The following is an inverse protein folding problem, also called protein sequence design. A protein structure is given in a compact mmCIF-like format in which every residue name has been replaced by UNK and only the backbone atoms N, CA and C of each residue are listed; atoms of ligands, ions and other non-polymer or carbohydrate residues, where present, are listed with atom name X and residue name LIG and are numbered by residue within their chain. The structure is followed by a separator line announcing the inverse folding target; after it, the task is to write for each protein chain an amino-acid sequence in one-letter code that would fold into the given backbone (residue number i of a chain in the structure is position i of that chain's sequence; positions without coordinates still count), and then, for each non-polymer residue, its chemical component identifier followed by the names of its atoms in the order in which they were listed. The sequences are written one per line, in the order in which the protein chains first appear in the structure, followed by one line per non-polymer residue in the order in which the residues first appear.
data_IF_962339189749
#
_entry.id   IF_962339189749
#
_cell.length_a   1.000
_cell.length_b   1.000
_cell.length_c   1.000
_cell.angle_alpha   90.00
_cell.angle_beta   90.00
_cell.angle_gamma   90.00
#
_symmetry.space_group_name_H-M   'P 1'
#
loop_
_entity.id
_entity.type
_entity.pdbx_description
1 polymer ?
#
# COMPACT_ATOMS: atom_id res chain seq x y z
N UNK A 1 -9.23 -11.56 23.35
CA UNK A 1 -10.71 -12.16 22.81
C UNK A 1 -10.15 -12.40 21.45
N UNK A 2 -9.92 -11.12 20.53
CA UNK A 2 -9.60 -10.52 19.53
C UNK A 2 -8.80 -11.62 19.01
N UNK A 3 -6.67 -11.62 19.84
CA UNK A 3 -6.22 -12.88 19.01
C UNK A 3 -6.89 -14.23 18.91
N UNK A 4 -7.46 -14.37 19.78
CA UNK A 4 -8.20 -15.71 19.78
C UNK A 4 -8.84 -16.24 18.85
N UNK A 5 -10.03 -14.95 18.39
CA UNK A 5 -10.51 -15.27 16.82
C UNK A 5 -9.61 -15.18 15.57
N UNK A 6 -8.62 -14.88 15.59
CA UNK A 6 -7.50 -14.95 14.60
C UNK A 6 -6.70 -15.85 14.68
N UNK A 7 -6.92 -16.68 15.89
CA UNK A 7 -5.83 -18.27 15.91
C UNK A 7 -6.74 -19.26 15.49
N UNK A 8 -8.27 -19.12 15.40
CA UNK A 8 -9.04 -20.06 14.46
C UNK A 8 -9.04 -19.77 12.89
N UNK A 9 -9.01 -19.50 12.61
CA UNK A 9 -8.49 -19.33 10.77
C UNK A 9 -7.07 -19.91 10.64
N UNK A 10 -6.83 -20.95 9.55
CA UNK A 10 -5.62 -21.86 9.08
C UNK A 10 -4.99 -20.74 8.71
N UNK A 11 -3.63 -20.34 9.85
CA UNK A 11 -2.30 -19.84 8.67
C UNK A 11 -1.89 -20.67 7.43
N UNK A 12 -2.01 -20.02 6.59
CA UNK A 12 -1.11 -20.06 4.97
C UNK A 12 -0.14 -20.20 5.30
N UNK A 13 1.09 -20.98 5.51
CA UNK A 13 2.38 -20.32 5.70
C UNK A 13 2.77 -19.50 5.18
N UNK A 14 3.77 -18.55 5.71
CA UNK A 14 4.00 -17.80 4.73
C UNK A 14 5.17 -17.99 3.68
N UNK A 15 4.69 -17.40 2.51
CA UNK A 15 5.67 -17.79 1.20
C UNK A 15 4.79 -18.89 -0.23
N UNK A 16 3.44 -19.56 0.59
CA UNK A 16 2.97 -20.45 0.22
C UNK A 16 1.72 -19.79 -0.65
N UNK A 17 1.43 -20.50 -2.04
CA UNK A 17 0.30 -19.97 -2.83
C UNK A 17 -0.87 -19.75 -1.99
N UNK A 18 -1.69 -19.26 -2.10
CA UNK A 18 -3.23 -19.35 -1.29
C UNK A 18 -3.70 -19.94 -2.06
N UNK A 19 -4.49 -21.27 -1.65
CA UNK A 19 -5.58 -22.43 -2.10
C UNK A 19 -6.37 -21.42 -2.95
N UNK A 20 -6.88 -22.10 -4.52
CA UNK A 20 -7.72 -21.29 -5.34
C UNK A 20 -9.36 -21.23 -4.73
N UNK A 21 -9.51 -22.51 -3.44
CA UNK A 21 -11.18 -21.74 -2.94
C UNK A 21 -10.70 -21.71 -1.34
N UNK A 22 -11.06 -20.26 -0.50
CA UNK A 22 -10.93 -20.28 0.68
C UNK A 22 -11.39 -21.49 1.93
N UNK A 23 -10.19 -21.44 2.48
CA UNK A 23 -10.21 -22.65 3.80
C UNK A 23 -11.75 -22.94 4.37
N UNK A 24 -12.77 -23.47 4.43
CA UNK A 24 -13.73 -24.17 4.67
C UNK A 24 -14.21 -22.97 5.82
N UNK A 25 -13.52 -23.12 7.07
CA UNK A 25 -14.28 -22.33 8.05
C UNK A 25 -13.78 -20.61 8.20
N UNK A 26 -13.06 -20.32 7.03
CA UNK A 26 -12.99 -18.57 6.45
C UNK A 26 -13.88 -18.45 5.65
N UNK A 27 -14.41 -19.61 4.63
CA UNK A 27 -15.74 -19.72 4.19
C UNK A 27 -16.87 -19.34 4.76
N UNK A 28 -16.70 -20.59 5.76
CA UNK A 28 -18.14 -19.85 6.81
C UNK A 28 -18.20 -18.72 7.74
N UNK A 29 -17.05 -18.20 7.90
CA UNK A 29 -16.94 -16.97 8.83
C UNK A 29 -17.50 -15.78 7.88
N UNK A 30 -16.94 -15.50 6.40
CA UNK A 30 -17.00 -14.46 5.45
C UNK A 30 -18.22 -14.64 4.95
N UNK A 31 -19.04 -15.80 4.71
CA UNK A 31 -20.58 -15.86 4.84
C UNK A 31 -21.55 -15.55 5.75
N UNK A 32 -21.06 -15.47 7.34
CA UNK A 32 -21.66 -14.85 8.12
C UNK A 32 -21.32 -13.45 8.46
N UNK A 33 -20.88 -12.46 7.69
CA UNK A 33 -20.93 -11.22 7.47
C UNK A 33 -19.46 -11.25 8.51
N UNK A 34 -18.41 -11.65 8.24
CA UNK A 34 -17.58 -10.87 9.13
C UNK A 34 -17.16 -9.34 8.55
N UNK A 35 -16.66 -9.66 7.23
CA UNK A 35 -16.31 -8.19 6.63
C UNK A 35 -16.68 -6.66 7.03
N UNK A 36 -18.45 -6.79 6.88
CA UNK A 36 -19.22 -5.94 7.45
C UNK A 36 -19.20 -5.75 8.77
N UNK A 37 -18.66 -6.81 9.69
CA UNK A 37 -18.80 -6.62 11.61
C UNK A 37 -17.20 -5.92 11.14
N UNK A 38 -16.16 -6.45 10.62
CA UNK A 38 -15.04 -5.83 11.24
C UNK A 38 -15.25 -4.06 10.44
N UNK A 39 -15.33 -4.04 9.42
CA UNK A 39 -15.70 -2.36 8.92
C UNK A 39 -16.69 -1.53 9.58
N UNK A 40 -17.76 -2.04 10.74
CA UNK A 40 -18.38 -1.38 11.71
C UNK A 40 -17.26 -1.00 13.13
N UNK A 41 -16.97 -2.08 13.06
CA UNK A 41 -15.82 -2.11 14.09
C UNK A 41 -14.83 -0.86 14.27
N UNK A 42 -14.02 -1.33 12.80
CA UNK A 42 -12.94 -0.20 12.81
C UNK A 42 -13.62 1.17 12.92
N UNK A 43 -14.78 1.65 12.28
CA UNK A 43 -15.49 2.58 12.24
C UNK A 43 -16.17 3.20 13.23
N UNK A 44 -16.22 2.36 14.54
CA UNK A 44 -16.47 3.10 15.86
C UNK A 44 -15.37 3.11 16.47
N UNK A 45 -13.89 2.08 16.33
CA UNK A 45 -13.14 2.62 16.61
C UNK A 45 -12.19 3.99 16.49
N UNK A 46 -11.92 4.33 15.14
CA UNK A 46 -12.02 5.97 14.34
C UNK A 46 -12.85 6.65 15.07
N UNK A 47 -14.16 6.43 15.21
CA UNK A 47 -14.98 7.96 16.06
C UNK A 47 -14.55 7.80 17.65
N UNK A 48 -14.53 6.26 18.13
CA UNK A 48 -13.84 6.68 19.95
C UNK A 48 -12.80 5.82 20.10
N UNK A 49 -11.83 6.87 19.72
CA UNK A 49 -10.56 5.84 19.78
C UNK A 49 -9.60 5.51 21.15
N UNK A 50 -10.85 6.13 22.42
CA UNK A 50 -10.71 5.40 23.48
C UNK A 50 -11.81 4.77 23.97
N UNK A 51 -12.78 3.98 23.04
CA UNK A 51 -13.66 3.35 23.37
C UNK A 51 -13.03 2.04 23.74
N UNK A 52 -14.79 1.16 24.03
CA UNK A 52 -14.19 -0.01 23.75
C UNK A 52 -13.94 -1.11 22.50
N UNK A 53 -14.61 -0.27 21.92
CA UNK A 53 -14.27 -1.00 20.28
C UNK A 53 -12.49 -0.71 19.82
N UNK A 54 -12.00 0.29 20.33
CA UNK A 54 -10.77 0.62 20.11
C UNK A 54 -9.75 -0.59 20.42
N UNK A 55 -10.00 -1.24 21.62
CA UNK A 55 -9.46 -2.31 22.59
C UNK A 55 -9.45 -3.69 21.80
N UNK A 56 -10.83 -3.74 21.46
CA UNK A 56 -10.82 -4.79 20.52
C UNK A 56 -9.89 -4.96 19.16
N UNK A 57 -10.04 -3.46 18.83
CA UNK A 57 -9.65 -3.42 17.24
C UNK A 57 -7.80 -3.62 17.27
N UNK A 58 -7.73 -3.13 17.87
CA UNK A 58 -6.09 -3.00 18.75
C UNK A 58 -5.45 -4.35 19.26
N UNK A 59 -6.17 -5.00 19.74
CA UNK A 59 -5.76 -6.47 19.78
C UNK A 59 -6.13 -7.36 18.80
N UNK A 60 -6.94 -7.19 17.47
CA UNK A 60 -6.91 -7.51 16.58
C UNK A 60 -5.89 -7.14 15.75
N UNK A 61 -5.16 -5.84 15.55
CA UNK A 61 -4.18 -5.60 14.71
C UNK A 61 -2.71 -5.50 15.34
N UNK A 62 -2.49 -6.01 16.63
CA UNK A 62 -1.48 -6.31 17.58
C UNK A 62 -0.77 -7.65 16.81
N UNK A 63 -1.61 -8.57 16.14
CA UNK A 63 -0.96 -9.90 15.73
C UNK A 63 0.07 -9.67 15.09
N UNK A 64 1.47 -10.13 15.46
CA UNK A 64 2.46 -10.06 14.11
C UNK A 64 2.37 -10.47 12.60
N UNK A 65 0.99 -11.51 12.38
CA UNK A 65 0.67 -12.00 11.19
C UNK A 65 -0.70 -11.05 10.77
N UNK A 66 -1.00 -10.36 11.89
CA UNK A 66 -2.58 -9.51 11.43
C UNK A 66 -2.30 -9.60 9.70
N UNK A 67 -1.85 -8.69 9.09
CA UNK A 67 -1.99 -8.39 7.96
C UNK A 67 -2.17 -9.54 6.98
N UNK A 68 -1.55 -11.03 7.42
CA UNK A 68 -1.66 -12.00 6.45
C UNK A 68 -3.10 -12.52 6.45
N UNK A 69 -3.83 -12.38 7.41
CA UNK A 69 -5.22 -12.96 7.52
C UNK A 69 -5.85 -11.48 6.60
N UNK A 70 -6.36 -10.47 7.27
CA UNK A 70 -6.70 -9.41 6.38
C UNK A 70 -6.07 -9.56 4.87
N UNK A 71 -5.15 -10.03 4.69
CA UNK A 71 -5.03 -10.19 2.73
C UNK A 71 -6.10 -11.45 2.80
N UNK A 72 -6.16 -12.29 3.46
CA UNK A 72 -7.15 -13.34 3.10
C UNK A 72 -8.52 -12.87 3.29
N UNK A 73 -8.75 -12.38 4.16
CA UNK A 73 -10.53 -11.88 3.84
C UNK A 73 -10.13 -10.73 2.91
N UNK A 74 -9.59 -10.35 2.38
CA UNK A 74 -9.61 -9.54 1.19
C UNK A 74 -9.80 -10.26 -0.09
N UNK A 75 -8.77 -11.44 -0.40
CA UNK A 75 -9.15 -11.96 -1.39
C UNK A 75 -10.10 -12.89 -1.70
N UNK A 76 -10.37 -13.29 -0.40
CA UNK A 76 -11.61 -14.57 -0.49
C UNK A 76 -13.41 -13.77 -0.25
N UNK A 77 -12.80 -12.78 0.43
CA UNK A 77 -14.08 -11.85 0.24
C UNK A 77 -15.02 -11.17 -0.75
N UNK A 78 -16.13 -10.74 -0.01
CA UNK A 78 -17.05 -10.38 -1.36
C UNK A 78 -16.78 -9.28 -1.62
N UNK A 79 -16.44 -8.49 -2.84
CA UNK A 79 -15.50 -7.26 -3.26
C UNK A 79 -16.52 -6.18 -2.76
N UNK A 80 -17.76 -6.19 -2.86
CA UNK A 80 -18.80 -5.65 -2.15
C UNK A 80 -19.11 -5.17 -0.79
N UNK A 81 -17.97 -6.19 0.19
CA UNK A 81 -18.31 -5.92 1.63
C UNK A 81 -16.66 -5.23 1.84
N UNK A 82 -15.68 -6.02 0.73
CA UNK A 82 -14.24 -5.82 1.32
C UNK A 82 -14.07 -3.93 0.65
N UNK A 83 -14.51 -3.36 -0.26
CA UNK A 83 -15.08 -2.28 -0.61
C UNK A 83 -14.91 -0.94 0.76
N UNK A 84 -15.98 -1.49 1.33
CA UNK A 84 -16.27 -0.66 2.46
C UNK A 84 -15.10 -0.63 3.56
N UNK A 85 -14.56 -2.00 3.98
CA UNK A 85 -13.82 -2.24 4.71
C UNK A 85 -12.61 -1.46 4.09
N UNK A 86 -12.12 -1.50 3.31
CA UNK A 86 -10.74 -0.64 2.46
C UNK A 86 -10.68 0.95 2.30
N UNK A 87 -12.17 1.35 2.41
CA UNK A 87 -12.49 2.94 2.91
C UNK A 87 -12.00 3.20 4.22
N UNK A 88 -12.61 2.36 4.81
CA UNK A 88 -12.18 2.30 6.23
C UNK A 88 -11.38 2.85 6.82
N UNK A 89 -10.36 1.80 6.84
CA UNK A 89 -9.12 1.77 6.74
C UNK A 89 -8.45 2.92 6.00
N UNK A 90 -8.30 3.42 5.04
CA UNK A 90 -7.80 4.19 4.29
C UNK A 90 -8.33 5.26 5.04
N UNK A 91 -9.63 6.13 5.62
CA UNK A 91 -9.52 7.12 6.54
C UNK A 91 -9.28 6.73 7.97
N UNK A 92 -9.01 5.62 8.75
CA UNK A 92 -8.71 5.67 9.48
C UNK A 92 -6.66 5.82 9.89
N UNK A 93 -6.18 5.33 8.65
CA UNK A 93 -5.23 6.11 7.84
C UNK A 93 -4.91 7.29 7.53
N UNK A 94 -5.83 7.79 7.18
CA UNK A 94 -5.29 9.69 6.60
C UNK A 94 -5.62 10.19 8.01
N UNK A 95 -6.14 9.91 9.61
CA UNK A 95 -6.07 10.34 10.22
C UNK A 95 -5.11 10.04 11.32
N UNK A 96 -4.49 8.67 11.15
CA UNK A 96 -3.08 8.70 11.59
C UNK A 96 -2.34 9.99 11.73
N UNK A 97 -1.63 9.86 12.74
CA UNK A 97 -0.40 11.42 13.37
C UNK A 97 0.88 10.00 13.34
N UNK A 98 1.89 11.05 12.55
CA UNK A 98 3.32 10.52 12.74
C UNK A 98 4.00 11.16 14.29
N UNK A 99 3.66 10.08 15.07
CA UNK A 99 4.08 9.86 16.43
C UNK A 99 5.46 9.37 16.92
N UNK A 100 6.68 9.56 17.34
CA UNK A 100 7.71 8.94 17.81
C UNK A 100 7.41 7.98 18.02
N UNK A 101 6.13 7.38 19.00
CA UNK A 101 6.03 6.35 19.27
C UNK A 101 5.92 5.17 18.28
N UNK A 102 6.05 5.35 17.27
CA UNK A 102 5.87 4.61 15.94
C UNK A 102 7.22 3.48 15.95
N UNK A 103 8.54 3.76 16.84
CA UNK A 103 9.83 3.38 16.75
C UNK A 103 9.53 2.00 17.32
N UNK A 104 8.75 1.84 18.62
CA UNK A 104 8.60 0.63 19.31
C UNK A 104 7.27 -0.56 19.02
N UNK A 105 7.69 -1.91 18.48
CA UNK A 105 6.27 -2.58 18.89
C UNK A 105 6.11 -2.78 20.30
N UNK A 106 6.68 -1.85 20.83
CA UNK A 106 6.03 -1.85 22.76
C UNK A 106 4.53 -2.07 22.84
N UNK A 107 4.15 -2.80 23.78
CA UNK A 107 2.88 -3.41 24.03
C UNK A 107 1.75 -2.11 24.37
N UNK A 108 2.25 -1.15 24.38
CA UNK A 108 2.12 0.26 24.69
C UNK A 108 1.60 1.16 23.53
N UNK A 109 1.63 0.59 21.76
CA UNK A 109 1.04 0.91 21.05
C UNK A 109 -0.65 1.35 21.23
N UNK A 110 -1.05 2.58 21.11
CA UNK A 110 -2.89 2.64 21.22
C UNK A 110 -2.87 2.99 19.95
N UNK A 111 -4.08 2.57 19.49
CA UNK A 111 -5.51 2.53 18.41
C UNK A 111 -5.14 4.01 18.39
N UNK A 112 -5.57 5.11 19.06
CA UNK A 112 -5.31 6.53 19.24
C UNK A 112 -4.57 7.02 18.34
N UNK A 113 -3.00 6.46 18.30
CA UNK A 113 -2.18 6.94 17.59
C UNK A 113 -2.17 6.93 16.09
N UNK A 114 -2.53 5.63 15.43
CA UNK A 114 -3.40 4.74 14.36
C UNK A 114 -2.48 4.42 13.88
N UNK A 115 -1.25 4.28 14.89
CA UNK A 115 -0.38 3.32 14.20
C UNK A 115 -0.10 1.65 13.77
N UNK A 116 -1.63 1.04 14.44
CA UNK A 116 -1.85 -0.22 14.14
C UNK A 116 -1.98 0.15 12.83
N UNK A 117 -3.16 0.92 12.70
CA UNK A 117 -3.36 0.77 10.73
C UNK A 117 -2.26 0.90 9.90
N UNK A 118 -1.72 1.80 10.38
CA UNK A 118 -0.46 2.04 9.53
C UNK A 118 0.26 1.10 9.40
N UNK A 119 0.70 -0.11 10.29
CA UNK A 119 1.78 -0.95 10.29
C UNK A 119 0.67 -2.25 9.26
N UNK A 120 -0.65 -2.21 9.87
CA UNK A 120 -1.68 -3.13 8.38
C UNK A 120 -1.44 -2.44 7.34
N UNK A 121 -1.83 -1.45 7.22
CA UNK A 121 -1.94 -1.17 5.56
C UNK A 121 -0.65 -0.95 5.06
N UNK A 122 0.13 -0.60 5.63
CA UNK A 122 1.68 -1.14 4.95
C UNK A 122 2.41 -2.19 4.42
N UNK A 123 1.67 -3.28 5.86
CA UNK A 123 1.83 -4.95 5.57
C UNK A 123 1.20 -5.67 4.74
N UNK A 124 0.07 -5.12 4.24
CA UNK A 124 -0.81 -5.19 3.33
C UNK A 124 -0.61 -4.98 1.63
N UNK A 125 -0.19 -3.75 1.50
CA UNK A 125 0.58 -2.99 0.39
C UNK A 125 1.84 -4.28 -0.01
N UNK A 126 2.13 -4.64 0.98
CA UNK A 126 3.93 -4.93 1.04
C UNK A 126 3.61 -6.38 0.93
N UNK A 127 2.48 -7.17 1.32
CA UNK A 127 2.78 -8.40 0.97
C UNK A 127 1.67 -8.86 0.11
N UNK A 128 1.00 -7.95 -0.78
CA UNK A 128 0.27 -7.93 -2.26
C UNK A 128 1.11 -7.09 -2.91
N UNK A 129 2.04 -6.52 -2.90
CA UNK A 129 2.91 -5.80 -3.83
C UNK A 129 3.20 -7.24 -4.99
N UNK A 130 2.64 -7.08 -6.25
CA UNK A 130 3.22 -7.95 -7.10
C UNK A 130 4.47 -8.39 -7.69
N UNK A 131 4.67 -9.54 -6.82
CA UNK A 131 5.36 -9.90 -6.84
C UNK A 131 5.29 -11.13 -8.30
N UNK A 132 6.12 -12.15 -8.75
CA UNK A 132 5.69 -13.15 -9.91
C UNK A 132 5.05 -14.01 -9.78
N UNK A 133 5.15 -14.41 -8.43
CA UNK A 133 4.06 -15.39 -7.92
C UNK A 133 2.53 -15.20 -8.03
N UNK A 134 2.34 -14.00 -7.92
CA UNK A 134 0.67 -13.36 -8.34
C UNK A 134 -0.09 -13.38 -9.31
N UNK A 135 1.02 -14.34 -10.35
CA UNK A 135 0.29 -14.51 -11.74
C UNK A 135 -0.26 -16.20 -11.24
N UNK A 136 0.52 -16.85 -10.81
CA UNK A 136 0.53 -18.52 -10.59
C UNK A 136 -0.59 -18.37 -9.53
N UNK A 137 -1.42 -17.54 -8.51
CA UNK A 137 -2.22 -17.43 -7.86
C UNK A 137 -3.61 -17.76 -8.32
N UNK A 138 -3.63 -17.38 -9.70
CA UNK A 138 -4.95 -16.76 -9.98
C UNK A 138 -5.97 -16.16 -9.01
N UNK A 139 -5.39 -15.06 -8.64
CA UNK A 139 -5.93 -13.41 -8.19
C UNK A 139 -7.34 -13.06 -9.06
N UNK A 140 -8.30 -13.65 -8.13
CA UNK A 140 -9.74 -12.84 -8.76
C UNK A 140 -9.67 -11.41 -9.41
N UNK A 141 -9.59 -10.89 -10.70
CA UNK A 141 -9.96 -9.95 -10.96
C UNK A 141 -11.41 -8.95 -10.10
N UNK A 142 -11.65 -9.52 -8.76
CA UNK A 142 -12.53 -8.82 -8.10
C UNK A 142 -11.30 -8.21 -6.89
N UNK A 143 -10.55 -8.80 -6.80
CA UNK A 143 -9.48 -8.16 -5.65
C UNK A 143 -8.52 -7.16 -6.12
N UNK A 144 -7.99 -7.15 -7.21
CA UNK A 144 -7.18 -6.58 -8.14
C UNK A 144 -7.65 -5.27 -8.07
N UNK A 145 -9.07 -5.30 -7.98
CA UNK A 145 -10.04 -3.89 -7.95
C UNK A 145 -10.12 -3.22 -6.76
N UNK A 146 -10.09 -4.09 -5.22
CA UNK A 146 -10.13 -3.33 -4.42
C UNK A 146 -8.59 -3.46 -3.82
N UNK A 147 -7.62 -3.87 -4.40
CA UNK A 147 -6.49 -3.84 -3.92
C UNK A 147 -5.64 -2.93 -4.82
N UNK A 148 -6.46 -2.28 -5.74
CA UNK A 148 -5.48 -1.06 -6.63
C UNK A 148 -6.23 0.52 -5.92
N UNK A 149 -7.94 -0.01 -5.78
CA UNK A 149 -8.39 0.82 -4.86
C UNK A 149 -8.12 1.41 -3.36
N UNK A 150 -7.14 0.28 -3.05
CA UNK A 150 -6.18 0.55 -1.73
C UNK A 150 -5.35 1.44 -1.99
N UNK A 151 -4.38 0.94 -3.02
CA UNK A 151 -3.25 1.29 -3.02
C UNK A 151 -3.84 2.97 -4.15
N UNK A 152 -4.42 3.21 -4.28
CA UNK A 152 -4.50 4.72 -4.97
C UNK A 152 -5.60 5.59 -3.67
N UNK A 153 -5.75 4.90 -2.57
CA UNK A 153 -6.21 5.89 -1.81
C UNK A 153 -5.17 5.82 -0.43
N UNK A 154 -4.18 5.29 -0.07
CA UNK A 154 -3.72 4.57 1.14
C UNK A 154 -2.44 4.85 0.53
N UNK A 155 -1.75 4.71 -0.46
CA UNK A 155 0.12 5.23 -0.67
C UNK A 155 0.13 6.53 -0.53
N UNK A 156 -0.58 7.62 -1.40
CA UNK A 156 -0.22 9.13 -0.78
C UNK A 156 -0.26 9.13 0.49
N UNK A 157 -1.23 8.56 1.49
CA UNK A 157 -0.99 9.28 2.64
C UNK A 157 -0.03 8.57 3.91
N UNK A 158 0.59 7.28 3.18
CA UNK A 158 1.68 6.38 3.86
C UNK A 158 2.86 7.18 3.15
N UNK A 159 3.18 7.83 1.71
CA UNK A 159 4.06 8.71 1.60
C UNK A 159 4.34 10.02 2.59
N UNK A 160 2.95 10.34 2.34
CA UNK A 160 2.84 11.51 3.32
C UNK A 160 3.59 11.44 4.98
N UNK A 161 3.14 9.93 5.16
CA UNK A 161 3.80 9.86 6.67
C UNK A 161 5.37 9.67 6.87
N UNK A 162 5.64 8.81 5.78
CA UNK A 162 6.90 8.30 5.29
C UNK A 162 7.50 9.54 5.43
N UNK A 163 7.62 10.48 5.06
CA UNK A 163 7.63 12.20 4.89
C UNK A 163 8.26 12.67 6.16
N UNK A 164 7.25 12.56 6.78
CA UNK A 164 7.03 13.43 7.80
C UNK A 164 7.90 12.71 8.89
N UNK A 165 7.32 11.55 9.12
CA UNK A 165 8.75 10.21 9.39
C UNK A 165 10.31 11.14 9.69
N UNK A 166 10.35 10.85 7.85
CA UNK A 166 12.03 11.38 7.79
C UNK A 166 12.12 13.04 8.47
N UNK A 167 11.28 13.31 8.33
CA UNK A 167 11.94 14.71 8.31
C UNK A 167 12.02 15.30 10.37
N UNK A 168 11.45 13.94 11.05
CA UNK A 168 11.77 14.02 12.60
C UNK A 168 13.44 13.89 12.66
N UNK A 169 13.91 14.73 13.37
CA UNK A 169 15.55 14.45 13.50
C UNK A 169 15.95 14.06 14.74
N UNK A 170 14.65 13.59 16.15
CA UNK A 170 14.91 12.95 17.03
C UNK A 170 14.41 11.19 16.85
N UNK A 171 13.97 10.92 15.94
CA UNK A 171 13.60 9.45 16.08
C UNK A 171 14.65 8.52 16.26
N UNK A 172 14.26 7.81 17.82
CA UNK A 172 15.90 6.72 17.89
C UNK A 172 15.59 5.83 16.87
N UNK A 173 16.53 4.79 16.21
CA UNK A 173 17.30 4.32 15.41
C UNK A 173 15.97 2.95 14.91
N UNK A 174 14.91 3.03 15.56
CA UNK A 174 13.43 2.24 15.00
C UNK A 174 13.22 1.94 13.69
N UNK A 175 12.89 1.20 13.38
CA UNK A 175 12.25 1.06 11.57
C UNK A 175 11.29 1.55 11.40
N UNK A 176 10.76 2.43 12.15
CA UNK A 176 9.28 2.82 11.00
C UNK A 176 9.55 3.86 9.66
N UNK A 177 10.70 4.33 9.49
CA UNK A 177 10.54 4.54 7.86
C UNK A 177 10.97 2.89 7.10
N UNK A 178 11.39 1.67 7.69
CA UNK A 178 11.72 0.65 6.21
C UNK A 178 10.23 -0.02 6.58
N UNK A 179 8.94 0.27 7.49
CA UNK A 179 7.65 -0.51 7.37
C UNK A 179 6.70 0.68 6.59
N UNK A 180 7.03 1.97 6.96
CA UNK A 180 6.36 2.78 5.53
C UNK A 180 7.19 2.81 4.13
N UNK A 181 8.35 2.84 4.07
CA UNK A 181 9.37 2.89 2.84
C UNK A 181 9.28 1.55 2.10
N UNK A 182 9.09 0.24 2.85
CA UNK A 182 9.15 -0.96 1.75
C UNK A 182 7.84 -0.96 0.69
N UNK A 183 6.41 -0.90 1.44
CA UNK A 183 5.47 -0.92 0.41
C UNK A 183 5.77 0.41 -0.40
N UNK A 184 5.79 1.56 0.05
CA UNK A 184 6.39 2.48 -1.46
C UNK A 184 7.49 2.39 -2.35
N UNK A 185 8.34 1.45 -1.97
CA UNK A 185 9.17 1.40 -2.88
C UNK A 185 8.91 -0.02 -3.52
N UNK A 186 8.15 -0.47 -3.40
CA UNK A 186 8.02 -2.24 -4.17
C UNK A 186 6.75 -1.16 -5.27
N UNK A 187 5.61 -0.26 -4.97
CA UNK A 187 5.06 -0.27 -5.78
C UNK A 187 5.52 1.09 -6.33
N UNK A 188 6.08 2.16 -6.39
CA UNK A 188 6.44 2.91 -6.95
C UNK A 188 6.78 2.70 -8.52
N UNK A 189 7.81 1.81 -8.65
CA UNK A 189 8.22 1.00 -9.92
C UNK A 189 7.06 0.70 -10.94
N UNK A 190 6.58 0.43 -10.24
CA UNK A 190 5.12 -0.66 -11.17
C UNK A 190 4.43 0.45 -11.32
N UNK A 191 3.89 1.53 -10.86
CA UNK A 191 3.29 2.60 -11.13
C UNK A 191 4.26 3.59 -12.29
N UNK A 192 5.65 3.94 -12.12
CA UNK A 192 6.32 4.68 -13.05
C UNK A 192 5.72 3.76 -14.23
N UNK A 193 6.64 2.47 -14.50
CA UNK A 193 6.47 1.97 -15.49
C UNK A 193 4.91 2.19 -16.30
N UNK A 194 3.76 2.08 -15.90
CA UNK A 194 2.68 2.03 -16.43
C UNK A 194 2.17 3.84 -17.06
N UNK A 195 3.19 4.76 -16.46
CA UNK A 195 2.92 5.96 -16.79
C UNK A 195 3.92 6.02 -18.21
N UNK A 196 4.56 5.22 -18.71
CA UNK A 196 5.38 5.26 -19.98
C UNK A 196 4.31 4.56 -21.36
N UNK A 197 3.18 3.59 -20.95
CA UNK A 197 2.95 3.35 -21.62
C UNK A 197 2.02 4.50 -23.01
N UNK A 198 1.43 5.36 -22.56
CA UNK A 198 0.46 6.02 -22.69
C UNK A 198 0.77 6.93 -24.13
N UNK A 199 2.21 6.78 -24.61
CA UNK A 199 2.72 8.02 -25.55
C UNK A 199 2.41 7.48 -27.29
N UNK A 200 2.00 6.23 -27.20
CA UNK A 200 0.86 6.45 -28.88
C UNK A 200 0.56 4.81 -29.11
N UNK A 201 -0.90 4.60 -29.25
CA UNK A 201 -1.47 4.09 -30.00
C UNK A 201 -3.00 4.51 -30.34
N UNK A 202 -3.40 5.61 -30.77
CA UNK A 202 -3.89 5.71 -32.25
C UNK A 202 -5.59 5.27 -31.91
N UNK A 203 -6.73 6.49 -31.70
CA UNK A 203 -7.80 6.45 -32.51
C UNK A 203 -8.83 4.65 -31.88
N UNK A 204 -9.69 4.71 -30.83
CA UNK A 204 -10.94 4.58 -30.72
C UNK A 204 -11.81 5.18 -30.99
N UNK A 205 -12.50 5.28 -32.22
CA UNK A 205 -13.89 5.97 -32.34
C UNK A 205 -14.61 5.42 -31.90
N UNK A 206 -15.40 5.56 -30.51
CA UNK A 206 -16.25 5.60 -29.34
C UNK A 206 -16.24 6.67 -28.63
N UNK A 207 -16.56 7.94 -29.08
CA UNK A 207 -17.20 9.26 -27.74
C UNK A 207 -18.69 8.28 -27.27
N UNK A 208 -18.96 7.61 -26.09
CA UNK A 208 -19.83 7.70 -25.67
C UNK A 208 -20.04 8.92 -24.62
N UNK A 209 -20.38 10.25 -25.70
CA UNK A 209 -20.80 11.53 -24.68
C UNK A 209 -21.44 11.07 -23.36
N UNK A 210 -20.65 10.86 -22.47
CA UNK A 210 -21.76 11.28 -20.94
C UNK A 210 -21.71 12.81 -20.74
N UNK A 211 -23.25 13.45 -21.06
CA UNK A 211 -23.43 14.40 -20.72
C UNK A 211 -22.73 15.41 -19.44
N UNK A 212 -22.16 16.16 -19.22
CA UNK A 212 -21.44 16.72 -17.85
C UNK A 212 -22.80 17.45 -17.22
N UNK A 213 -23.66 17.24 -17.13
CA UNK A 213 -24.41 18.44 -15.76
C UNK A 213 -24.37 18.12 -14.77
N UNK A 214 -23.03 18.96 -14.21
CA UNK A 214 -22.90 19.34 -12.48
C UNK A 214 -23.27 20.18 -12.12
N UNK A 215 -24.61 20.41 -11.28
CA UNK A 215 -24.56 21.47 -10.54
C UNK A 215 -23.39 21.88 -9.49
N UNK A 216 -23.22 22.59 -9.36
CA UNK A 216 -22.09 23.62 -8.24
C UNK A 216 -22.88 23.08 -6.67
N UNK A 217 -22.08 22.62 -6.18
CA UNK A 217 -22.57 22.46 -4.41
C UNK A 217 -21.05 22.08 -4.24
N UNK A 218 -20.96 23.33 -3.59
CA UNK A 218 -19.61 23.19 -2.82
C UNK A 218 -19.62 22.72 -1.33
N UNK A 219 -18.43 21.80 -1.16
CA UNK A 219 -18.66 20.52 0.10
C UNK A 219 -16.98 21.43 0.95
N UNK A 220 -16.89 21.86 1.92
CA UNK A 220 -16.10 22.18 2.48
C UNK A 220 -15.14 20.94 3.04
N UNK A 221 -15.39 19.53 2.56
CA UNK A 221 -14.67 18.97 2.91
C UNK A 221 -14.09 17.45 2.14
N UNK A 222 -13.94 18.48 0.76
CA UNK A 222 -13.05 18.39 -0.43
C UNK A 222 -12.71 16.77 -0.64
N UNK A 223 -14.27 16.03 -0.97
CA UNK A 223 -13.81 14.99 -1.36
C UNK A 223 -13.06 15.14 -2.86
N UNK A 224 -12.19 14.58 -3.52
CA UNK A 224 -11.28 14.80 -4.66
C UNK A 224 -12.11 14.06 -5.92
N UNK A 225 -13.02 15.16 -6.15
CA UNK A 225 -13.67 15.38 -7.76
C UNK A 225 -12.86 14.95 -8.51
N UNK A 226 -12.33 13.79 -8.87
CA UNK A 226 -11.20 13.26 -9.86
C UNK A 226 -12.01 13.11 -11.02
N UNK A 227 -11.50 14.57 -11.78
CA UNK A 227 -11.68 14.90 -13.68
C UNK A 227 -10.19 13.18 -13.80
N UNK A 228 -11.18 12.29 -14.08
CA UNK A 228 -10.42 10.83 -14.50
C UNK A 228 -9.50 10.95 -15.16
N UNK A 229 -8.87 11.81 -15.62
CA UNK A 229 -7.97 12.11 -16.90
C UNK A 229 -6.53 11.81 -16.49
N UNK A 230 -6.29 11.72 -15.05
CA UNK A 230 -4.75 12.12 -14.69
C UNK A 230 -4.06 10.73 -14.50
N UNK A 231 -4.81 9.71 -14.84
CA UNK A 231 -4.18 8.53 -14.89
C UNK A 231 -3.35 7.78 -13.28
N UNK A 232 -2.00 7.28 -14.17
CA UNK A 232 -1.24 7.09 -13.21
C UNK A 232 0.04 8.03 -12.78
N UNK A 233 0.01 9.08 -13.72
CA UNK A 233 0.88 10.09 -13.43
C UNK A 233 0.20 10.71 -11.89
N UNK A 234 -1.03 11.22 -12.38
CA UNK A 234 -1.35 11.64 -11.01
C UNK A 234 -1.10 10.89 -9.52
N UNK A 235 -1.34 10.07 -9.61
CA UNK A 235 -1.07 8.87 -8.47
C UNK A 235 0.24 9.32 -8.09
N UNK A 236 1.46 9.18 -8.72
CA UNK A 236 2.44 8.93 -8.55
C UNK A 236 2.62 10.84 -8.13
N UNK A 237 2.48 12.01 -8.75
CA UNK A 237 2.24 13.67 -7.93
C UNK A 237 1.81 13.69 -6.77
N UNK A 238 0.60 12.65 -6.45
CA UNK A 238 -0.01 12.98 -5.02
C UNK A 238 0.80 12.35 -4.28
N UNK A 239 1.43 11.35 -4.71
CA UNK A 239 2.76 10.64 -3.49
C UNK A 239 3.58 11.51 -3.66
N UNK A 240 4.05 12.24 -3.93
CA UNK A 240 5.15 13.74 -4.03
C UNK A 240 6.85 12.36 -3.77
N UNK A 241 6.48 11.30 -5.06
CA UNK A 241 7.66 10.65 -5.17
C UNK A 241 9.16 11.28 -5.30
N UNK A 242 9.13 12.29 -5.99
CA UNK A 242 10.26 12.60 -5.82
C UNK A 242 11.09 13.58 -4.19
N UNK A 243 10.07 13.94 -4.01
CA UNK A 243 10.75 14.67 -2.36
C UNK A 243 10.42 13.15 -1.11
N UNK A 244 9.98 12.28 -1.45
CA UNK A 244 9.53 11.06 -0.92
C UNK A 244 11.35 10.23 -1.23
N UNK A 245 11.56 9.83 -2.40
CA UNK A 245 12.59 9.66 -2.44
C UNK A 245 13.81 10.18 -2.77
N UNK A 246 14.07 11.22 -2.58
CA UNK A 246 14.81 12.27 -2.11
C UNK A 246 15.32 12.11 -0.46
N UNK A 247 14.41 12.15 0.28
CA UNK A 247 13.71 12.12 1.75
C UNK A 247 14.87 10.33 2.25
N UNK A 248 14.49 9.72 1.33
CA UNK A 248 14.75 8.44 1.57
C UNK A 248 16.36 8.33 0.98
N UNK A 249 16.64 8.66 0.20
CA UNK A 249 18.61 8.79 0.11
C UNK A 249 19.08 8.93 1.34
N UNK A 250 18.34 10.57 1.99
CA UNK A 250 19.56 10.83 2.89
C UNK A 250 19.60 9.98 3.83
N UNK A 251 18.19 8.96 4.32
CA UNK A 251 18.30 8.18 5.17
C UNK A 251 19.64 7.38 4.93
N UNK A 252 19.67 7.11 3.85
CA UNK A 252 20.83 6.45 3.96
C UNK A 252 22.06 6.12 4.07
N UNK A 253 22.31 7.58 3.97
CA UNK A 253 23.63 8.22 4.55
C UNK A 253 24.03 8.45 6.19
N UNK A 254 23.55 8.04 6.72
CA UNK A 254 23.12 8.16 8.13
C UNK A 254 23.46 6.44 9.00
N UNK A 255 24.74 6.27 9.36
CA UNK A 255 25.35 5.71 9.72
C UNK A 255 24.36 4.42 10.42
N UNK A 256 23.45 5.33 11.68
CA UNK A 256 22.93 4.08 12.53
C UNK A 256 21.18 3.85 11.83
N UNK A 257 20.98 3.91 11.09
CA UNK A 257 20.22 3.46 10.09
C UNK A 257 19.22 2.04 10.03
N UNK A 258 20.71 1.54 9.93
CA UNK A 258 20.36 -0.08 9.92
C UNK A 258 19.62 -0.36 8.60
N UNK A 259 19.48 0.11 7.13
CA UNK A 259 18.50 -0.06 6.28
C UNK A 259 19.31 -1.54 5.39
N UNK A 260 18.43 -1.97 5.58
CA UNK A 260 18.38 -3.51 5.00
C UNK A 260 18.91 -3.56 3.42
N UNK A 261 19.91 -4.19 2.58
CA UNK A 261 20.25 -4.19 1.81
C UNK A 261 19.38 -3.98 0.79
N UNK A 262 17.97 -4.98 0.66
CA UNK A 262 17.15 -5.13 0.06
C UNK A 262 16.49 -3.78 0.09
N UNK A 263 16.44 -3.06 0.61
CA UNK A 263 15.47 -1.70 0.76
C UNK A 263 16.78 -1.11 0.10
N UNK A 264 17.75 -1.00 -0.09
CA UNK A 264 18.66 -0.05 -0.73
C UNK A 264 18.20 -0.07 -2.07
N UNK A 265 18.49 -1.51 -2.50
CA UNK A 265 18.22 -2.21 -3.77
C UNK A 265 16.58 -1.46 -4.37
N UNK A 266 15.45 -1.67 -3.85
CA UNK A 266 14.12 -0.99 -3.98
C UNK A 266 14.18 0.68 -4.02
N UNK A 267 14.99 0.75 -3.48
CA UNK A 267 15.30 2.46 -3.22
C UNK A 267 16.24 3.05 -4.64
N UNK A 268 17.06 2.25 -5.13
CA UNK A 268 17.93 2.74 -6.19
C UNK A 268 16.72 1.80 -7.16
N UNK A 269 15.69 1.28 -7.38
CA UNK A 269 15.04 0.72 -8.55
C UNK A 269 14.38 1.83 -8.64
N UNK A 270 13.54 2.43 -7.37
CA UNK A 270 12.37 3.40 -7.56
C UNK A 270 12.88 4.67 -8.00
N UNK A 271 14.03 4.99 -7.68
CA UNK A 271 14.40 6.17 -8.35
C UNK A 271 14.84 6.17 -9.55
N UNK A 272 15.43 5.07 -10.17
CA UNK A 272 15.77 4.93 -12.03
C UNK A 272 14.26 5.14 -12.93
N UNK A 273 13.49 4.28 -11.95
CA UNK A 273 11.53 4.44 -12.58
C UNK A 273 11.01 5.39 -12.30
N UNK A 274 11.43 6.14 -11.10
CA UNK A 274 10.66 7.59 -11.24
C UNK A 274 11.57 8.67 -12.43
N UNK A 275 12.65 8.48 -11.97
CA UNK A 275 13.42 9.45 -12.90
C UNK A 275 13.31 9.40 -14.73
N UNK A 276 13.12 8.14 -14.74
CA UNK A 276 12.40 7.69 -16.12
C UNK A 276 10.73 8.06 -16.49
N UNK A 277 10.21 8.34 -15.74
CA UNK A 277 9.01 8.24 -15.52
C UNK A 277 8.45 9.91 -15.43
N UNK A 278 8.95 10.61 -14.65
CA UNK A 278 8.61 11.94 -14.01
C UNK A 278 9.88 12.73 -14.30
N UNK A 279 10.94 12.59 -15.35
CA UNK A 279 11.78 13.61 -15.73
C UNK A 279 11.41 14.86 -15.39
N UNK A 280 10.89 15.53 -15.86
CA UNK A 280 10.90 16.98 -15.71
C UNK A 280 10.23 17.44 -13.93
N UNK A 281 9.59 16.26 -13.49
CA UNK A 281 10.08 16.84 -11.41
C UNK A 281 11.26 16.60 -11.03
N UNK A 282 11.82 15.35 -11.40
CA UNK A 282 13.33 15.43 -11.07
C UNK A 282 13.92 16.79 -11.61
N UNK A 283 14.04 16.64 -12.55
CA UNK A 283 14.89 18.22 -12.87
C UNK A 283 14.51 19.13 -11.80
N UNK A 284 13.25 19.80 -11.70
CA UNK A 284 12.83 20.64 -10.95
C UNK A 284 13.70 20.57 -9.31
N UNK A 285 13.35 19.00 -9.23
CA UNK A 285 13.86 18.94 -8.21
C UNK A 285 15.45 18.91 -7.57
N UNK A 286 16.10 18.85 -8.81
CA UNK A 286 17.91 18.56 -8.86
C UNK A 286 18.32 19.74 -8.00
N UNK A 287 17.48 21.03 -8.57
CA UNK A 287 18.25 22.76 -7.80
C UNK A 287 17.82 22.59 -6.51
N UNK A 288 16.88 21.69 -5.78
CA UNK A 288 16.75 21.62 -4.18
C UNK A 288 17.81 21.18 -3.41
N UNK A 289 18.16 22.00 -2.18
CA UNK A 289 18.63 21.56 -0.82
C UNK A 289 17.67 20.20 -0.69
N UNK A 290 16.81 19.73 -0.81
CA UNK A 290 16.09 18.57 -0.16
C UNK A 290 16.46 17.39 -1.34
N UNK A 291 16.68 18.01 -2.60
CA UNK A 291 16.98 17.16 -3.89
C UNK A 291 17.52 15.91 -3.64
N UNK A 292 17.48 15.19 -5.21
CA UNK A 292 18.38 14.35 -5.34
C UNK A 292 19.72 14.35 -5.66
N UNK A 293 20.56 14.25 -4.72
CA UNK A 293 22.07 14.25 -5.43
C UNK A 293 22.62 13.22 -5.60
N UNK A 294 23.56 13.82 -6.48
CA UNK A 294 24.13 12.95 -7.06
C UNK A 294 25.22 11.48 -6.31
N UNK A 295 25.69 11.96 -5.31
CA UNK A 295 26.27 11.65 -4.52
C UNK A 295 25.90 10.68 -3.52
N UNK A 296 24.42 10.31 -3.01
CA UNK A 296 23.90 10.39 -2.47
C UNK A 296 23.67 9.24 -3.63
N UNK A 297 23.00 8.68 -4.70
CA UNK A 297 22.73 7.55 -5.76
C UNK A 297 24.05 6.96 -5.74
N UNK A 298 25.38 7.67 -5.87
CA UNK A 298 26.46 6.56 -6.09
C UNK A 298 26.93 5.69 -4.90
N UNK A 299 26.73 6.55 -3.62
CA UNK A 299 27.15 5.78 -2.63
C UNK A 299 26.02 4.64 -2.60
N UNK A 300 25.00 4.21 -3.13
CA UNK A 300 24.71 3.27 -2.71
C UNK A 300 24.82 1.68 -3.88
N UNK A 301 26.14 2.47 -4.92
CA UNK A 301 26.61 1.68 -6.25
C UNK A 301 27.50 0.35 -6.14
N UNK A 302 28.51 0.78 -4.89
CA UNK A 302 28.53 -0.25 -4.43
C UNK A 302 28.28 -1.09 -3.69
N UNK A 303 26.87 -1.21 -3.13
CA UNK A 303 26.18 -2.46 -2.48
C UNK A 303 25.58 -2.86 -3.49
N UNK A 304 25.05 -2.49 -4.61
CA UNK A 304 24.30 -2.62 -5.56
C UNK A 304 25.10 -4.13 -6.30
N UNK A 305 26.49 -3.55 -6.40
CA UNK A 305 27.54 -4.52 -6.76
C UNK A 305 27.90 -5.93 -6.39
N UNK A 306 28.50 -5.19 -5.00
CA UNK A 306 28.16 -6.74 -3.77
C UNK A 306 26.93 -7.43 -3.45
N UNK A 307 25.69 -7.21 -3.70
CA UNK A 307 24.62 -8.15 -3.98
C UNK A 307 24.75 -8.46 -5.14
N UNK A 308 25.28 -8.19 -6.58
CA UNK A 308 25.17 -8.98 -7.53
C UNK A 308 23.67 -8.00 -8.46
N UNK A 309 23.21 -6.90 -8.40
CA UNK A 309 22.66 -6.19 -8.75
C UNK A 309 23.48 -5.35 -10.13
N UNK A 310 24.26 -5.76 -10.99
CA UNK A 310 24.92 -5.21 -11.95
C UNK A 310 24.33 -4.49 -12.69
N UNK A 311 22.88 -4.80 -13.21
CA UNK A 311 22.29 -3.92 -14.24
C UNK A 311 21.73 -2.64 -13.58
N UNK A 312 20.98 -2.46 -12.43
CA UNK A 312 20.94 -1.88 -11.52
C UNK A 312 21.38 -0.84 -10.78
N UNK A 313 23.32 -1.19 -10.80
CA UNK A 313 24.04 -0.57 -10.26
C UNK A 313 24.35 0.73 -11.51
N UNK A 314 24.48 0.38 -12.52
CA UNK A 314 24.74 0.79 -13.99
C UNK A 314 23.59 1.83 -14.01
N UNK A 315 22.46 1.57 -14.00
CA UNK A 315 21.17 2.90 -13.92
C UNK A 315 21.23 3.44 -12.84
N UNK A 316 22.12 3.31 -11.77
CA UNK A 316 22.15 4.14 -10.80
C UNK A 316 23.00 5.22 -10.87
N UNK A 317 24.33 4.78 -11.38
CA UNK A 317 25.67 5.53 -12.10
C UNK A 317 24.83 6.60 -13.17
N UNK A 318 24.37 5.87 -13.99
CA UNK A 318 23.52 7.01 -15.38
C UNK A 318 22.78 7.90 -15.13
N UNK A 319 22.28 7.06 -14.09
CA UNK A 319 21.10 8.55 -13.17
C UNK A 319 22.15 9.46 -12.23
N UNK A 320 22.59 8.92 -11.42
CA UNK A 320 24.23 10.45 -10.58
C UNK A 320 24.78 11.19 -11.83
N UNK A 321 25.10 10.51 -13.19
CA UNK A 321 25.81 11.06 -14.04
C UNK A 321 24.57 12.36 -14.79
N UNK A 322 23.37 11.95 -15.09
CA UNK A 322 22.61 12.83 -15.68
C UNK A 322 22.31 13.64 -14.56
N UNK A 323 22.15 13.84 -13.40
CA UNK A 323 21.84 15.01 -12.25
C UNK A 323 23.10 15.74 -12.21
N UNK A 324 24.41 15.01 -12.45
CA UNK A 324 25.14 16.11 -12.37
C UNK A 324 25.30 17.27 -13.85
N UNK A 325 24.93 16.43 -15.09
CA UNK A 325 25.06 17.64 -16.11
C UNK A 325 23.36 18.38 -16.10
N UNK A 326 22.39 18.12 -15.47
CA UNK A 326 21.52 19.17 -15.24
C UNK A 326 21.91 20.07 -14.48
N UNK A 327 22.43 19.92 -12.95
CA UNK A 327 23.56 20.67 -12.25
C UNK A 327 24.30 21.85 -13.12
N UNK A 328 24.93 20.97 -13.82
CA UNK A 328 25.87 21.74 -14.97
C UNK A 328 25.30 22.81 -15.62
N UNK A 329 24.43 22.21 -16.25
CA UNK A 329 23.44 23.24 -17.51
C UNK A 329 22.98 24.57 -16.40
N UNK A 330 22.15 23.96 -15.35
CA UNK A 330 21.63 25.22 -14.42
C UNK A 330 22.87 26.29 -14.34
N UNK A 331 24.10 26.00 -14.00
CA UNK A 331 25.15 26.68 -13.56
C UNK A 331 25.55 27.71 -14.35
N UNK A 332 25.77 26.87 -15.56
CA UNK A 332 26.45 27.41 -16.76
C UNK A 332 25.87 28.52 -17.70
N UNK A 333 25.88 30.04 -16.76
CA UNK A 333 26.26 31.39 -17.34
C UNK A 333 26.39 31.91 -18.72
N UNK A 334 27.16 30.58 -19.56
CA UNK A 334 28.01 31.20 -20.21
C UNK A 334 27.28 30.73 -21.79
N UNK A 335 27.27 31.61 -22.76
CA UNK A 335 27.65 31.31 -24.29
C UNK A 335 27.21 30.16 -25.28
N UNK A 336 26.31 30.45 -25.69
CA UNK A 336 25.43 29.53 -26.89
C UNK A 336 25.85 28.44 -27.60
N UNK A 337 27.18 28.04 -27.30
CA UNK A 337 27.92 26.89 -27.83
C UNK A 337 28.16 26.12 -27.35
N UNK A 338 28.44 26.12 -25.87
CA UNK A 338 28.89 25.15 -24.97
C UNK A 338 27.31 24.54 -24.48
N UNK A 339 26.10 25.35 -24.37
CA UNK A 339 24.83 24.78 -23.90
C UNK A 339 24.24 23.79 -24.96
N UNK A 340 24.71 23.83 -26.14
CA UNK A 340 24.12 22.84 -27.30
C UNK A 340 24.53 21.45 -27.05
N UNK A 341 25.68 21.37 -26.79
CA UNK A 341 26.21 20.50 -26.75
C UNK A 341 26.38 19.95 -25.00
N UNK A 342 26.42 20.39 -23.92
CA UNK A 342 25.31 19.79 -22.73
C UNK A 342 24.52 19.51 -22.79
N UNK A 343 23.23 20.17 -23.72
CA UNK A 343 21.99 19.68 -23.93
C UNK A 343 21.77 18.17 -24.35
N UNK A 344 22.54 18.23 -25.54
CA UNK A 344 22.64 17.11 -26.62
C UNK A 344 23.05 15.80 -25.20
N UNK A 345 24.28 15.81 -24.66
CA UNK A 345 24.85 15.16 -23.39
C UNK A 345 23.71 14.80 -22.58
N UNK A 346 22.82 15.95 -21.88
CA UNK A 346 21.49 15.81 -20.94
C UNK A 346 20.50 14.78 -21.59
N UNK A 347 20.07 14.70 -22.72
CA UNK A 347 19.24 14.36 -23.29
C UNK A 347 20.19 12.35 -23.76
N UNK A 348 21.13 12.15 -24.25
CA UNK A 348 21.58 10.99 -23.84
C UNK A 348 21.82 10.38 -22.77
N UNK A 349 21.85 10.76 -21.75
CA UNK A 349 21.91 10.57 -20.09
C UNK A 349 20.37 9.80 -20.57
N UNK A 350 19.57 10.93 -20.19
CA UNK A 350 18.42 10.85 -19.88
C UNK A 350 17.49 8.95 -20.69
N UNK A 351 18.05 9.48 -22.22
CA UNK A 351 17.83 8.04 -22.95
C UNK A 351 18.17 6.57 -22.35
N UNK A 352 19.38 7.14 -21.53
CA UNK A 352 20.17 5.78 -21.22
C UNK A 352 20.01 5.35 -19.89
N UNK A 353 19.29 6.15 -19.19
CA UNK A 353 18.15 6.19 -17.81
C UNK A 353 16.90 5.28 -18.15
N UNK A 354 16.22 5.99 -19.26
CA UNK A 354 15.00 5.47 -19.99
C UNK A 354 15.10 3.82 -19.57
N UNK A 355 16.52 3.73 -20.98
CA UNK A 355 16.76 2.37 -21.40
C UNK A 355 17.06 1.24 -20.76
N UNK A 356 17.71 1.46 -19.80
CA UNK A 356 18.06 0.66 -18.43
C UNK A 356 16.77 0.66 -17.32
N UNK A 357 15.80 1.47 -17.19
CA UNK A 357 14.90 1.54 -16.17
C UNK A 357 14.09 0.43 -16.83
N UNK A 358 13.44 0.42 -17.86
CA UNK A 358 13.08 -0.32 -18.69
C UNK A 358 13.18 -2.01 -18.56
N UNK A 359 14.40 -2.14 -18.22
CA UNK A 359 14.99 -3.48 -18.16
C UNK A 359 14.85 -4.12 -16.90
N UNK A 360 14.70 -2.68 -15.60
CA UNK A 360 14.04 -3.27 -14.18
C UNK A 360 13.44 -3.78 -13.57
N UNK A 361 12.35 -3.45 -14.38
CA UNK A 361 10.86 -3.51 -13.95
C UNK A 361 10.12 -4.69 -15.17
N UNK A 362 9.38 -5.83 -15.07
CA UNK A 362 9.23 -6.35 -16.14
C UNK A 362 7.82 -5.80 -16.51
N UNK A 363 7.59 -5.48 -17.72
CA UNK A 363 6.57 -4.76 -18.53
C UNK A 363 4.93 -5.22 -18.09
N UNK A 364 5.22 -7.31 -17.70
CA UNK A 364 4.40 -7.62 -17.42
C UNK A 364 4.12 -7.73 -16.15
N UNK A 365 4.50 -7.23 -15.64
CA UNK A 365 4.36 -6.98 -13.62
C UNK A 365 3.29 -5.52 -13.79
N UNK A 366 4.01 -4.70 -14.80
CA UNK A 366 3.08 -3.21 -15.01
C UNK A 366 1.68 -3.54 -15.50
N UNK A 367 1.69 -4.50 -16.77
CA UNK A 367 0.20 -4.96 -17.35
C UNK A 367 -0.56 -5.55 -16.50
N UNK A 368 -0.37 -5.53 -15.33
CA UNK A 368 -1.66 -6.35 -14.37
C UNK A 368 -2.68 -5.29 -13.70
N UNK A 369 -1.28 -3.73 -13.69
CA UNK A 369 -2.42 -3.05 -12.69
C UNK A 369 -3.77 -2.91 -12.90
N UNK A 370 -4.85 -2.95 -13.12
CA UNK A 370 -6.01 -2.61 -13.48
C UNK A 370 -5.96 -1.07 -13.31
N UNK A 371 -6.51 0.04 -15.11
CA UNK A 371 -6.38 0.75 -14.84
C UNK A 371 -7.58 2.03 -13.97
N UNK A 372 -6.99 3.00 -13.56
CA UNK A 372 -7.66 3.94 -12.35
C UNK A 372 -9.16 4.23 -13.00
N UNK A 373 -9.53 4.49 -14.09
CA UNK A 373 -10.80 4.61 -14.84
C UNK A 373 -11.81 3.16 -14.54
N UNK A 374 -11.14 1.88 -14.50
CA UNK A 374 -11.95 1.08 -14.48
C UNK A 374 -12.44 0.65 -12.83
N UNK A 375 -11.11 1.40 -12.11
CA UNK A 375 -11.65 0.88 -10.47
C UNK A 375 -12.73 1.88 -9.99
N UNK A 376 -12.63 3.42 -10.59
CA UNK A 376 -13.84 4.25 -10.37
C UNK A 376 -15.01 3.73 -10.86
N UNK A 377 -15.01 3.70 -11.96
CA UNK A 377 -16.41 2.85 -12.59
C UNK A 377 -17.30 1.78 -11.73
N UNK A 378 -16.43 1.07 -11.30
CA UNK A 378 -16.66 -0.19 -10.56
C UNK A 378 -17.19 0.44 -8.92
N UNK A 379 -16.62 1.09 -8.46
CA UNK A 379 -16.62 1.84 -7.23
C UNK A 379 -18.02 2.78 -6.98
N UNK A 380 -18.21 3.39 -8.58
CA UNK A 380 -19.07 4.42 -8.60
C UNK A 380 -20.63 3.26 -8.84
N UNK A 381 -20.13 2.38 -9.31
CA UNK A 381 -21.74 1.10 -9.94
C UNK A 381 -21.71 0.56 -8.43
N UNK A 382 -21.11 0.69 -7.14
CA UNK A 382 -21.36 0.40 -5.86
C UNK A 382 -22.36 0.77 -5.15
N UNK A 383 -23.03 0.40 -4.53
CA UNK A 383 -24.39 1.00 -3.68
C UNK A 383 -24.02 1.57 -2.30
N UNK A 384 -22.19 1.17 -1.88
CA UNK A 384 -22.03 2.08 -1.05
C UNK A 384 -21.33 3.30 -0.88
N UNK A 385 -21.70 4.04 -1.95
CA UNK A 385 -21.17 5.48 -2.68
C UNK A 385 -21.69 6.18 -1.11
N UNK A 386 -22.98 5.83 -0.16
CA UNK A 386 -23.51 7.02 1.13
C UNK A 386 -23.04 6.15 1.76
N UNK A 387 -21.67 5.68 1.69
CA UNK A 387 -20.71 5.57 3.80
C UNK A 387 -19.57 6.55 3.00
N UNK A 388 -19.54 7.20 2.11
CA UNK A 388 -18.16 8.18 2.79
C UNK A 388 -18.17 9.18 2.95
N UNK A 389 -19.36 9.92 3.29
CA UNK A 389 -19.84 11.36 3.89
C UNK A 389 -19.10 11.64 5.46
N UNK A 390 -19.32 10.99 6.34
CA UNK A 390 -19.07 11.07 7.66
C UNK A 390 -18.47 9.98 8.47
N UNK A 391 -17.21 10.26 9.04
CA UNK A 391 -16.96 9.20 10.38
C UNK A 391 -18.43 9.63 11.83
N UNK A 392 -18.56 10.70 11.59
CA UNK A 392 -19.56 11.06 12.60
C UNK A 392 -20.70 11.40 12.34
N UNK A 393 -21.38 10.06 11.75
CA UNK A 393 -22.70 10.16 11.28
C UNK A 393 -24.00 10.13 11.85
N UNK A 394 -24.17 11.27 11.44
CA UNK A 394 -25.53 11.53 12.29
C UNK A 394 -26.79 10.48 11.55
N UNK A 395 -26.90 9.65 12.26
CA UNK A 395 -27.66 8.30 11.67
C UNK A 395 -29.26 8.85 12.05
N UNK A 396 -29.28 9.32 10.65
CA UNK A 396 -31.55 9.59 9.82
C UNK A 396 -31.80 8.28 10.83
N UNK A 397 -32.63 8.10 11.94
CA UNK A 397 -33.31 6.99 11.95
C UNK A 397 -34.02 5.90 11.21
N UNK A 398 -32.96 5.07 11.32
CA UNK A 398 -32.82 3.89 10.49
C UNK A 398 -32.59 2.68 11.10
N UNK A 399 -33.67 2.67 12.50
CA UNK A 399 -33.47 1.32 13.29
C UNK A 399 -32.30 0.13 14.02
N UNK A 400 -31.18 0.80 14.52
CA UNK A 400 -30.28 0.26 14.51
C UNK A 400 -30.11 0.49 16.36
N UNK A 401 -30.90 -0.18 16.98
CA UNK A 401 -30.79 -0.60 18.33
C UNK A 401 -30.35 -2.23 18.71
N UNK A 402 -29.79 -2.76 17.63
CA UNK A 402 -29.08 -4.57 18.44
C UNK A 402 -27.56 -4.26 17.95
N UNK A 403 -26.69 -3.39 17.98
CA UNK A 403 -25.39 -3.35 18.06
C UNK A 403 -24.55 -4.53 19.00
N UNK A 404 -25.48 -4.19 20.30
CA UNK A 404 -25.33 -5.29 21.71
C UNK A 404 -25.97 -6.77 21.14
N UNK A 405 -26.57 -6.68 19.99
CA UNK A 405 -27.21 -7.99 19.59
C UNK A 405 -26.48 -8.36 18.51
N UNK A 406 -26.01 -7.78 17.59
CA UNK A 406 -25.02 -8.41 16.87
C UNK A 406 -24.19 -8.98 17.16
N UNK A 407 -23.47 -7.88 18.33
CA UNK A 407 -22.15 -8.22 18.42
C UNK A 407 -21.93 -9.27 19.69
N UNK A 408 -23.11 -9.44 20.32
CA UNK A 408 -23.46 -10.52 21.26
C UNK A 408 -24.42 -12.15 20.44
N UNK A 409 -25.07 -11.67 19.60
CA UNK A 409 -25.35 -12.98 17.95
C UNK A 409 -23.99 -13.61 17.55
N UNK A 410 -23.40 -12.76 16.94
CA UNK A 410 -22.35 -12.71 17.03
C UNK A 410 -21.01 -13.23 17.62
N UNK A 411 -20.66 -12.87 18.77
CA UNK A 411 -20.24 -13.69 20.09
C UNK A 411 -20.57 -14.98 20.45
N UNK A 412 -22.15 -15.32 20.70
CA UNK A 412 -22.40 -16.55 20.85
C UNK A 412 -22.68 -17.49 19.82
N UNK A 413 -22.73 -16.99 18.61
CA UNK A 413 -22.76 -17.69 17.32
C UNK A 413 -21.21 -18.51 16.89
N UNK A 414 -19.94 -17.20 17.51
CA UNK A 414 -19.23 -17.96 17.49
C UNK A 414 -18.64 -18.49 18.92
N UNK A 415 -19.22 -18.94 20.21
CA UNK A 415 -18.92 -19.52 20.85
C UNK A 415 -19.67 -20.75 20.60
N UNK A 416 -20.60 -20.82 19.99
CA UNK A 416 -21.31 -22.17 20.09
C UNK A 416 -20.85 -22.89 19.25
N UNK A 417 -19.89 -22.23 17.68
CA UNK A 417 -19.51 -22.90 16.74
C UNK A 417 -18.05 -23.06 17.61
N UNK A 418 -17.05 -22.48 18.48
CA UNK A 418 -16.40 -22.85 19.28
C UNK A 418 -16.31 -24.32 20.43
N UNK A 419 -17.75 -24.24 20.81
CA UNK A 419 -18.11 -24.84 21.20
C UNK A 419 -18.00 -26.39 20.58
N UNK A 420 -18.99 -26.22 19.63
CA UNK A 420 -19.08 -27.33 18.35
C UNK A 420 -17.99 -28.09 18.11
N UNK A 421 -16.70 -27.35 17.88
CA UNK A 421 -15.48 -27.79 17.22
C UNK A 421 -14.75 -28.35 18.10
N UNK A 422 -14.71 -27.57 19.72
CA UNK A 422 -13.97 -28.50 20.63
C UNK A 422 -14.75 -29.80 21.30
N UNK A 423 -15.90 -29.59 20.88
CA UNK A 423 -16.53 -30.75 21.31
C UNK A 423 -16.05 -31.86 20.07
N UNK A 424 -16.02 -31.85 19.01
CA UNK A 424 -15.60 -32.62 17.34
C UNK A 424 -14.21 -33.41 17.26
N UNK A 425 -13.10 -31.89 17.82
CA UNK A 425 -12.05 -32.27 18.69
C UNK A 425 -11.83 -33.31 19.78
N UNK A 426 -12.65 -32.90 20.69
CA UNK A 426 -12.54 -33.81 21.69
C UNK A 426 -12.67 -35.04 21.75
N UNK A 427 -13.72 -35.55 20.61
CA UNK A 427 -14.59 -36.80 20.26
C UNK A 427 -13.41 -37.38 19.49
N UNK A 428 -12.72 -36.94 18.52
CA UNK A 428 -11.48 -37.43 17.54
C UNK A 428 -10.61 -37.82 18.44
N UNK A 429 -10.16 -37.04 19.40
CA UNK A 429 -8.88 -37.26 20.42
C UNK A 429 -9.51 -38.90 21.31
N UNK A 430 -10.91 -39.23 21.88
CA UNK A 430 -11.49 -39.76 22.48
C UNK A 430 -11.66 -41.23 21.76
N UNK A 431 -11.80 -41.22 20.06
CA UNK A 431 -12.18 -41.88 19.44
C UNK A 431 -11.03 -42.64 19.16
N UNK A 432 -9.57 -41.47 18.56
CA UNK A 432 -8.23 -42.48 18.79
C UNK A 432 -7.66 -42.98 19.58
N UNK A 433 -7.98 -42.61 21.22
CA UNK A 433 -7.89 -43.60 22.28
C UNK A 433 -8.45 -44.64 22.10
N UNK A 434 -9.86 -44.56 21.96
CA UNK A 434 -10.64 -46.28 22.41
C UNK A 434 -10.14 -47.04 20.90
N UNK A 435 -9.75 -46.74 19.26
CA UNK A 435 -8.87 -47.10 18.70
C UNK A 435 -7.23 -48.02 19.07
N UNK A 436 -6.83 -46.85 19.72
CA UNK A 436 -5.32 -47.50 20.75
C UNK A 436 -5.73 -48.70 21.12
N UNK A 437 -6.88 -48.94 22.49
CA UNK A 437 -6.97 -49.64 23.53
C UNK A 437 -7.41 -50.85 22.70
N UNK A 438 -8.25 -50.88 21.34
CA UNK A 438 -8.56 -52.08 21.02
C UNK A 438 -7.95 -53.02 20.40
N UNK A 439 -6.45 -52.18 19.91
CA UNK A 439 -5.63 -52.64 19.42
C UNK A 439 -4.45 -53.76 20.23
N UNK A 440 -4.71 -53.64 21.92
CA UNK A 440 -4.12 -54.07 22.50
C UNK A 440 -5.15 -54.85 23.19
#
# INVERSE_FOLDING_TARGET
MGAWLLGMIPRVPYGELLPPAPPPALAAVLAAGLLPCLERLLRRAGEKPDGPESVVVAALLRGEHAWHLWAQLLEYGDAEQAVPLVVTLGRLLYHARPSAAFTAHTEASSFADGSLVVGLCAGLLDGVAPSRDWRQQGVSMQQEVVLMYAVRKWLPVLSRLARQAMAYPAAPAGGLPSVLLRPLLSWLPLLACRCWGGGGTAAAPNKLQVSAMVVDVYDPEGEFLDDGTGGWQALLAHTRVVALLGGALHLTQLPRTGIAPSLRAALAESCCTVAAACSDEVQLAAGSSAGWQPELLRALVPELRRYRHGSLAKCTEALATFLERLSAVENGNGGGHGNQVAHEGLLAAREEVHILAAKLVLPEDAAMLVPPAITSHLLNACPCRHFTTSLAGDSAAGGCGNVLLCSVRVLLWLIGTLLCLAGMTLWLIVRRLQLQRSAH
#
